data_IF_018218072560
#
_entry.id   IF_018218072560
#
_cell.length_a   1.000
_cell.length_b   1.000
_cell.length_c   1.000
_cell.angle_alpha   90.00
_cell.angle_beta   90.00
_cell.angle_gamma   90.00
#
_symmetry.space_group_name_H-M   'P 1'
#
loop_
_entity.id
_entity.type
_entity.pdbx_description
1 polymer ?
#
# COMPACT_ATOMS: atom_id res chain seq x y z
N UNK A 1 -2.03 -3.19 7.70
CA UNK A 1 -2.68 -1.50 6.38
C UNK A 1 -3.05 -2.41 5.24
N UNK A 2 -2.33 -3.04 5.10
CA UNK A 2 -2.37 -3.84 3.43
C UNK A 2 -4.03 -4.65 3.00
N UNK A 3 -4.76 -5.02 4.23
CA UNK A 3 -6.72 -5.04 3.69
C UNK A 3 -6.87 -3.36 3.09
N UNK A 4 -6.74 -3.04 3.80
CA UNK A 4 -6.85 -0.99 3.45
C UNK A 4 -6.42 -0.46 2.13
N UNK A 5 -4.39 -0.41 1.96
CA UNK A 5 -4.69 -0.37 0.98
C UNK A 5 -5.01 -0.95 -0.12
N UNK A 6 -4.83 -2.65 -0.12
CA UNK A 6 -5.29 -3.09 -1.14
C UNK A 6 -6.73 -3.19 -1.64
N UNK A 7 -7.74 -2.66 -0.66
CA UNK A 7 -9.29 -1.99 -0.87
C UNK A 7 -9.22 -0.96 -1.73
N UNK A 8 -8.31 -0.33 -1.66
CA UNK A 8 -8.32 1.22 -2.24
C UNK A 8 -7.76 1.08 -3.76
N UNK A 9 -6.65 0.22 -3.74
CA UNK A 9 -6.29 -0.55 -4.99
C UNK A 9 -7.35 -0.82 -5.85
N UNK A 10 -7.60 -2.17 -5.23
CA UNK A 10 -8.97 -2.76 -5.96
C UNK A 10 -10.04 -1.62 -6.24
N UNK A 11 -10.53 -0.47 -5.83
CA UNK A 11 -11.31 0.41 -5.70
C UNK A 11 -10.30 1.23 -6.73
N UNK A 12 -9.39 1.72 -7.18
CA UNK A 12 -9.21 2.46 -8.00
C UNK A 12 -8.90 1.68 -9.28
N UNK A 13 -8.56 0.88 -9.31
CA UNK A 13 -8.59 0.11 -10.85
C UNK A 13 -9.85 -0.54 -11.26
N UNK A 14 -10.89 -0.77 -10.30
CA UNK A 14 -12.59 -0.81 -10.61
C UNK A 14 -12.85 0.44 -11.62
N UNK A 15 -12.60 1.55 -10.85
CA UNK A 15 -13.14 2.49 -11.17
C UNK A 15 -13.14 2.83 -12.55
N UNK A 16 -11.70 2.88 -13.17
CA UNK A 16 -11.19 2.84 -14.71
C UNK A 16 -11.22 2.18 -15.45
N UNK A 17 -11.88 0.64 -14.84
CA UNK A 17 -11.49 -0.72 -15.49
C UNK A 17 -10.21 -0.89 -16.17
N UNK A 18 -8.76 0.09 -15.34
CA UNK A 18 -8.09 -0.22 -16.16
C UNK A 18 -7.31 -1.52 -15.67
N UNK A 19 -6.86 -2.49 -16.08
CA UNK A 19 -6.54 -3.95 -16.01
C UNK A 19 -7.51 -4.52 -14.47
N UNK A 20 -8.33 -4.41 -14.73
CA UNK A 20 -9.27 -4.92 -13.82
C UNK A 20 -10.19 -6.58 -14.62
N UNK A 21 -9.76 -6.60 -15.65
CA UNK A 21 -9.89 -7.87 -16.30
C UNK A 21 -10.07 -9.29 -15.59
N UNK A 22 -10.43 -10.13 -15.82
CA UNK A 22 -10.13 -11.86 -14.97
C UNK A 22 -9.02 -11.44 -14.54
N UNK A 23 -8.40 -11.41 -15.60
CA UNK A 23 -6.84 -11.85 -15.07
C UNK A 23 -5.81 -10.47 -14.21
N UNK A 24 -6.06 -9.14 -14.39
CA UNK A 24 -5.67 -8.51 -13.49
C UNK A 24 -6.28 -8.61 -12.08
N UNK A 25 -7.43 -8.58 -11.84
CA UNK A 25 -8.25 -9.05 -10.63
C UNK A 25 -7.62 -10.53 -10.12
N UNK A 26 -7.50 -11.62 -10.91
CA UNK A 26 -6.13 -12.58 -10.76
C UNK A 26 -5.27 -12.21 -9.99
N UNK A 27 -4.20 -11.42 -10.47
CA UNK A 27 -3.12 -11.09 -10.18
C UNK A 27 -3.45 -10.48 -8.74
N UNK A 28 -3.49 -9.25 -8.73
CA UNK A 28 -4.29 -8.87 -7.71
C UNK A 28 -4.71 -9.49 -6.44
N UNK A 29 -5.69 -10.44 -6.51
CA UNK A 29 -5.82 -11.38 -5.24
C UNK A 29 -4.70 -12.32 -4.94
N UNK A 30 -3.57 -12.27 -5.98
CA UNK A 30 -2.45 -13.41 -5.70
C UNK A 30 -1.81 -12.22 -5.02
N UNK A 31 -1.43 -11.04 -5.14
CA UNK A 31 -0.65 -10.31 -4.58
C UNK A 31 -1.09 -10.05 -3.32
N UNK A 32 -2.11 -9.89 -2.67
CA UNK A 32 -2.75 -9.71 -1.70
C UNK A 32 -2.16 -10.29 -0.15
N UNK A 33 -1.64 -12.00 -0.19
CA UNK A 33 -1.40 -12.23 0.72
C UNK A 33 0.02 -12.32 0.75
N UNK A 34 1.00 -11.90 -0.64
CA UNK A 34 2.20 -11.60 -0.36
C UNK A 34 2.42 -10.26 -0.08
N UNK A 35 1.26 -9.39 0.04
CA UNK A 35 1.38 -7.78 0.54
C UNK A 35 0.96 -7.97 2.15
N UNK A 36 0.66 -8.64 2.31
CA UNK A 36 -0.11 -9.30 4.37
C UNK A 36 1.51 -9.42 4.46
N UNK A 37 1.61 -10.60 3.82
CA UNK A 37 3.02 -11.54 3.99
C UNK A 37 4.10 -10.63 4.78
N UNK A 38 4.80 -9.28 3.32
CA UNK A 38 5.95 -8.08 3.44
C UNK A 38 5.31 -7.49 4.48
N UNK A 39 4.12 -7.10 4.49
CA UNK A 39 3.55 -5.75 6.03
C UNK A 39 4.10 -6.28 7.55
N UNK A 40 3.70 -7.48 7.25
CA UNK A 40 4.25 -8.56 8.64
C UNK A 40 5.24 -8.81 9.09
N UNK A 41 5.95 -8.70 7.97
CA UNK A 41 7.47 -9.36 8.09
C UNK A 41 8.94 -7.88 7.90
N UNK A 42 7.76 -6.74 7.32
CA UNK A 42 8.38 -5.37 7.59
C UNK A 42 8.30 -5.23 9.17
N UNK A 43 6.93 -5.33 9.51
CA UNK A 43 6.63 -4.33 10.76
C UNK A 43 7.43 -5.57 11.79
N UNK A 44 7.46 -6.95 11.86
CA UNK A 44 8.83 -7.55 12.65
C UNK A 44 9.82 -6.84 12.93
N UNK A 45 10.47 -7.20 11.81
CA UNK A 45 11.62 -6.41 11.76
C UNK A 45 12.05 -5.08 12.28
N UNK A 46 11.50 -4.35 11.93
CA UNK A 46 11.10 -2.48 12.37
C UNK A 46 10.99 -2.59 13.99
N UNK A 47 10.11 -3.64 14.43
CA UNK A 47 10.09 -3.62 15.94
C UNK A 47 11.07 -3.92 16.02
N UNK A 48 12.11 -4.87 16.36
CA UNK A 48 13.01 -5.84 16.26
C UNK A 48 14.58 -4.90 16.33
N UNK A 49 14.35 -4.05 15.27
CA UNK A 49 15.77 -2.85 15.08
C UNK A 49 15.34 -1.59 15.61
N UNK A 50 14.13 -1.12 16.43
CA UNK A 50 13.44 -0.10 17.20
C UNK A 50 13.98 -0.69 18.58
N UNK A 51 13.63 -2.22 19.13
CA UNK A 51 13.84 -2.93 20.39
C UNK A 51 15.17 -2.53 20.61
N UNK A 52 16.09 -3.29 19.40
CA UNK A 52 17.41 -3.07 19.71
C UNK A 52 18.19 -1.81 20.26
N UNK A 53 18.09 -0.45 19.27
CA UNK A 53 18.31 0.75 19.29
C UNK A 53 17.57 1.37 20.90
N UNK A 54 16.51 1.21 21.55
CA UNK A 54 16.18 1.66 22.50
C UNK A 54 16.51 1.00 24.10
N UNK A 55 17.87 0.12 24.15
CA UNK A 55 18.37 -0.86 24.66
C UNK A 55 18.50 -0.19 26.25
N UNK A 56 19.04 0.94 25.93
CA UNK A 56 19.64 2.09 27.01
C UNK A 56 18.97 3.34 27.24
N UNK A 57 17.62 3.50 26.70
CA UNK A 57 16.85 4.75 26.04
C UNK A 57 15.83 4.78 27.44
N UNK A 58 15.23 5.39 27.52
CA UNK A 58 13.84 5.57 28.78
C UNK A 58 12.59 4.42 28.57
N UNK A 59 12.28 4.76 29.33
CA UNK A 59 11.17 3.73 29.20
C UNK A 59 9.47 3.87 28.26
N UNK A 60 9.70 5.31 28.15
CA UNK A 60 8.83 5.84 27.24
C UNK A 60 9.08 5.67 25.67
N UNK A 61 10.57 5.68 25.51
CA UNK A 61 11.49 5.91 24.34
C UNK A 61 11.40 4.54 23.91
N UNK A 62 11.86 3.79 24.95
CA UNK A 62 11.58 1.95 24.80
C UNK A 62 9.88 1.36 24.36
N UNK A 63 8.97 2.16 24.36
CA UNK A 63 7.44 1.55 23.93
C UNK A 63 6.99 2.60 23.00
N UNK A 64 7.39 3.63 22.64
CA UNK A 64 7.17 4.48 21.70
C UNK A 64 8.01 4.26 20.51
N UNK A 65 9.37 4.48 20.39
CA UNK A 65 9.90 4.08 19.06
C UNK A 65 9.95 2.92 18.30
N UNK A 66 9.90 1.42 18.78
CA UNK A 66 9.42 0.39 18.11
C UNK A 66 7.54 0.51 17.66
N UNK A 67 6.88 1.08 18.44
CA UNK A 67 5.90 1.05 17.53
C UNK A 67 5.88 2.39 16.57
N UNK A 68 6.56 3.32 16.80
CA UNK A 68 6.29 4.83 15.89
C UNK A 68 6.66 3.92 14.34
N UNK A 69 8.08 2.92 14.61
CA UNK A 69 8.78 2.43 13.33
C UNK A 69 7.91 1.92 12.57
N UNK A 70 7.23 0.83 13.50
CA UNK A 70 6.52 -0.50 13.01
C UNK A 70 5.19 0.31 11.97
N UNK A 71 4.71 1.41 12.48
CA UNK A 71 3.38 2.47 12.14
C UNK A 71 4.13 3.08 10.95
N UNK A 72 5.15 3.87 10.97
CA UNK A 72 5.89 4.28 9.61
C UNK A 72 6.24 3.06 8.61
N UNK A 73 6.71 2.48 8.90
CA UNK A 73 7.27 1.26 7.75
C UNK A 73 6.24 0.96 7.06
N UNK A 74 4.74 0.57 7.88
CA UNK A 74 3.80 -0.35 7.33
C UNK A 74 2.94 0.56 6.52
N UNK A 75 2.91 1.62 6.88
CA UNK A 75 2.05 2.61 6.28
C UNK A 75 2.61 3.45 5.11
N UNK A 76 4.23 3.73 5.00
CA UNK A 76 5.05 3.82 3.57
C UNK A 76 4.47 2.45 3.03
N UNK A 77 4.80 1.17 3.23
CA UNK A 77 4.79 0.24 2.19
C UNK A 77 3.48 0.26 1.84
N UNK A 78 2.35 0.51 2.88
CA UNK A 78 0.59 0.35 1.78
C UNK A 78 0.32 1.38 1.15
N UNK A 79 1.09 3.30 1.21
CA UNK A 79 0.78 3.66 0.46
C UNK A 79 1.92 3.45 -0.56
N UNK A 80 3.20 2.99 -0.71
CA UNK A 80 3.39 2.49 -1.76
C UNK A 80 2.87 1.74 -2.85
N UNK A 81 2.45 0.74 -2.35
CA UNK A 81 1.66 -0.14 -3.10
C UNK A 81 0.63 -0.01 -3.46
N UNK A 82 -0.12 0.92 -2.95
CA UNK A 82 -1.15 1.60 -3.83
C UNK A 82 -0.83 3.11 -4.70
N UNK A 83 -0.05 3.25 -4.63
CA UNK A 83 0.51 4.61 -5.53
C UNK A 83 0.86 3.59 -6.93
N UNK A 84 1.30 2.96 -6.55
CA UNK A 84 2.21 1.50 -7.41
C UNK A 84 0.66 0.96 -8.05
N UNK A 85 0.19 0.25 -7.87
CA UNK A 85 -0.33 0.02 -8.53
C UNK A 85 -1.88 0.09 -8.53
N UNK A 86 -2.64 1.17 -7.77
CA UNK A 86 -3.68 1.77 -8.16
C UNK A 86 -3.76 2.49 -9.18
N UNK A 87 -3.09 3.58 -9.85
CA UNK A 87 -2.81 3.66 -11.63
C UNK A 87 -2.34 2.82 -12.00
N UNK A 88 -3.16 2.34 -13.46
CA UNK A 88 -1.87 2.00 -14.30
C UNK A 88 -1.94 2.40 -15.36
N UNK A 89 -0.89 3.61 -15.61
CA UNK A 89 -0.74 4.32 -16.74
C UNK A 89 -0.55 3.59 -18.14
N UNK A 90 -1.26 4.06 -18.88
CA UNK A 90 -0.51 3.55 -20.63
C UNK A 90 -1.42 1.91 -20.55
N UNK A 91 -2.47 1.82 -19.55
CA UNK A 91 -3.49 0.73 -20.03
C UNK A 91 -4.56 1.16 -20.26
N UNK A 92 -5.19 -0.06 -21.17
CA UNK A 92 -6.35 0.59 -21.70
C UNK A 92 -7.42 0.76 -20.58
N UNK A 93 -8.20 1.22 -20.55
CA UNK A 93 -9.43 1.66 -19.16
C UNK A 93 -10.92 1.71 -20.26
N UNK A 94 -11.53 0.77 -20.17
CA UNK A 94 -12.64 1.17 -21.02
C UNK A 94 -13.87 1.88 -20.38
N UNK A 95 -14.24 2.20 -18.97
CA UNK A 95 -15.38 2.46 -18.42
C UNK A 95 -16.01 3.35 -18.62
N UNK A 96 -15.16 4.66 -19.78
CA UNK A 96 -15.07 5.92 -19.87
C UNK A 96 -15.23 6.88 -19.34
N UNK A 97 -14.79 6.13 -17.33
CA UNK A 97 -14.94 7.22 -16.19
C UNK A 97 -13.97 8.29 -15.96
N UNK A 98 -12.40 7.05 -16.56
CA UNK A 98 -11.48 8.03 -16.09
C UNK A 98 -11.21 8.72 -17.32
N UNK A 99 -9.94 9.74 -17.30
CA UNK A 99 -9.16 10.50 -18.32
C UNK A 99 -7.91 8.94 -19.10
N UNK A 100 -7.35 9.60 -20.61
CA UNK A 100 -6.58 8.80 -20.96
C UNK A 100 -5.20 7.67 -19.50
N UNK A 101 -5.26 8.91 -19.16
CA UNK A 101 -4.22 8.47 -17.75
C UNK A 101 -4.42 7.35 -16.84
N UNK A 102 -5.60 7.04 -16.64
CA UNK A 102 -6.55 5.86 -15.73
C UNK A 102 -6.09 6.31 -14.38
N UNK A 103 -5.56 7.60 -14.13
CA UNK A 103 -6.12 8.06 -13.02
C UNK A 103 -7.70 8.77 -12.05
N UNK A 104 -7.88 8.06 -11.29
CA UNK A 104 -9.23 8.44 -10.47
C UNK A 104 -9.36 10.18 -10.47
N UNK A 105 -10.26 10.60 -10.94
CA UNK A 105 -10.40 12.09 -10.46
C UNK A 105 -10.93 12.25 -8.71
N UNK A 106 -11.09 11.29 -8.09
CA UNK A 106 -10.59 11.75 -6.67
C UNK A 106 -9.27 11.35 -6.47
N UNK A 107 -8.62 11.08 -6.95
CA UNK A 107 -6.88 10.54 -6.82
C UNK A 107 -6.38 11.54 -6.06
N UNK A 108 -5.81 11.56 -4.95
CA UNK A 108 -5.01 12.57 -4.19
C UNK A 108 -3.75 13.12 -4.83
N UNK A 109 -3.72 14.49 -5.04
CA UNK A 109 -2.63 15.11 -5.59
C UNK A 109 -1.08 14.84 -4.99
N UNK A 110 -0.94 14.44 -3.66
CA UNK A 110 0.23 14.06 -3.13
C UNK A 110 0.61 12.47 -3.34
N UNK A 111 0.16 12.04 -3.91
CA UNK A 111 0.58 10.53 -4.40
C UNK A 111 0.57 10.30 -6.10
N UNK A 112 1.77 10.19 -6.28
CA UNK A 112 2.53 9.59 -7.41
C UNK A 112 1.65 8.91 -8.21
N UNK A 113 1.47 9.35 -9.52
CA UNK A 113 0.71 8.60 -10.57
C UNK A 113 1.68 7.96 -11.30
#
# INVERSE_FOLDING_TARGET
MGFVAWSLTVWARAYCDAGYEAGGRLELNFLLPLVVGSEALVGLVARAIGRRLVLRAPTAVRVSLPTLLVVVATVWLAWWFFATQGTLDGYPGDSGLCPVSNVPPQWPDWIPV
#
